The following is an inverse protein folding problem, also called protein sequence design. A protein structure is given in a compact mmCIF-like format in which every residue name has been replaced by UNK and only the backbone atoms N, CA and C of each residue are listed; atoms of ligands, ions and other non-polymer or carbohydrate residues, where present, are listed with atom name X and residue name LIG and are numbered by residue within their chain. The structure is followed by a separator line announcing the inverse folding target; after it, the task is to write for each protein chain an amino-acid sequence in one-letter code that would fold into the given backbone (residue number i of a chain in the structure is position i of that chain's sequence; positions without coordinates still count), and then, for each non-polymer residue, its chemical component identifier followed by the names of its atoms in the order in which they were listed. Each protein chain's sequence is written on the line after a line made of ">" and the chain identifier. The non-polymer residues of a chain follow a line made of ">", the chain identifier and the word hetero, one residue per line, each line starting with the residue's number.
data_IF_018800227885
#
_entry.id   IF_018800227885
#
_cell.length_a   1.000
_cell.length_b   1.000
_cell.length_c   1.000
_cell.angle_alpha   90.00
_cell.angle_beta   90.00
_cell.angle_gamma   90.00
#
_symmetry.space_group_name_H-M   'P 1'
#
loop_
_entity.id
_entity.type
_entity.pdbx_description
1 polymer ?
#
# COMPACT_ATOMS: atom_id res chain seq x y z
N UNK A 1 -15.62 -1.06 -13.52
CA UNK A 1 -16.79 -0.09 -13.03
C UNK A 1 -18.13 -0.13 -13.70
N UNK A 2 -19.00 -0.87 -13.46
CA UNK A 2 -20.80 -0.44 -13.86
C UNK A 2 -20.64 0.89 -13.20
N UNK A 3 -20.86 1.79 -14.49
CA UNK A 3 -20.87 3.29 -13.63
C UNK A 3 -22.40 3.74 -14.32
N UNK A 4 -23.16 3.62 -13.14
CA UNK A 4 -24.94 3.57 -13.23
C UNK A 4 -25.19 4.97 -14.01
N UNK A 5 -23.83 6.50 -13.91
CA UNK A 5 -24.57 7.46 -14.66
C UNK A 5 -24.64 7.49 -15.90
N UNK A 6 -23.80 6.86 -16.70
CA UNK A 6 -23.63 6.45 -18.58
C UNK A 6 -25.10 6.04 -18.70
N UNK A 7 -25.45 4.83 -17.53
CA UNK A 7 -27.04 4.00 -18.07
C UNK A 7 -28.13 4.93 -18.28
N UNK A 8 -28.08 6.18 -16.92
CA UNK A 8 -29.02 7.10 -16.98
C UNK A 8 -28.89 8.19 -17.99
N UNK A 9 -27.76 8.35 -18.51
CA UNK A 9 -27.45 9.42 -19.98
C UNK A 9 -28.01 8.78 -20.80
N UNK A 10 -27.52 7.72 -21.38
CA UNK A 10 -27.83 7.21 -22.43
C UNK A 10 -29.59 7.05 -22.51
N UNK A 11 -30.04 7.06 -21.16
CA UNK A 11 -31.51 6.78 -21.25
C UNK A 11 -32.10 8.11 -21.46
N UNK A 12 -31.51 9.38 -21.44
CA UNK A 12 -31.72 10.55 -21.79
C UNK A 12 -31.74 10.94 -22.92
N UNK A 13 -30.18 10.17 -23.44
CA UNK A 13 -30.08 10.18 -24.75
C UNK A 13 -31.63 9.88 -25.24
N UNK A 14 -31.41 8.54 -25.04
CA UNK A 14 -32.85 7.76 -26.12
C UNK A 14 -34.27 8.48 -25.97
N UNK A 15 -34.50 9.36 -24.88
CA UNK A 15 -36.11 10.63 -24.72
C UNK A 15 -35.64 11.33 -25.26
N UNK A 16 -34.26 12.02 -25.62
CA UNK A 16 -34.80 13.22 -26.20
C UNK A 16 -34.60 13.04 -27.63
N UNK A 17 -33.88 11.73 -28.59
CA UNK A 17 -33.94 11.31 -29.62
C UNK A 17 -35.33 11.04 -30.15
N UNK A 18 -36.03 10.31 -29.21
CA UNK A 18 -37.92 10.31 -29.36
C UNK A 18 -38.50 11.12 -29.36
N UNK A 19 -38.39 12.39 -28.40
CA UNK A 19 -38.61 13.60 -28.40
C UNK A 19 -38.26 14.78 -29.64
N UNK A 20 -37.40 14.77 -30.63
CA UNK A 20 -37.45 15.40 -31.45
C UNK A 20 -37.65 14.77 -32.40
N UNK A 21 -37.46 13.27 -32.69
CA UNK A 21 -38.46 12.44 -33.56
C UNK A 21 -39.67 12.55 -33.86
N UNK A 22 -40.54 12.18 -32.36
CA UNK A 22 -41.86 12.52 -32.29
C UNK A 22 -42.43 14.06 -32.69
N UNK A 23 -41.70 14.93 -32.48
CA UNK A 23 -42.02 16.60 -32.87
C UNK A 23 -42.03 16.51 -34.19
N UNK A 24 -40.61 15.81 -34.72
CA UNK A 24 -40.54 15.87 -36.33
C UNK A 24 -41.86 15.62 -37.21
N UNK A 25 -42.41 14.37 -36.30
CA UNK A 25 -43.83 13.30 -37.30
C UNK A 25 -44.38 14.61 -37.18
N UNK A 26 -45.26 15.19 -35.67
CA UNK A 26 -45.93 16.48 -35.35
C UNK A 26 -46.27 17.21 -36.76
N UNK A 27 -44.73 18.09 -37.12
CA UNK A 27 -44.94 19.19 -38.19
C UNK A 27 -44.98 18.55 -39.29
N UNK A 28 -43.82 17.53 -39.98
CA UNK A 28 -43.92 16.89 -41.28
C UNK A 28 -44.55 15.77 -41.34
N UNK A 29 -45.91 15.63 -41.63
CA UNK A 29 -47.06 13.53 -42.36
C UNK A 29 -46.21 13.74 -43.32
N UNK A 30 -44.54 13.42 -43.80
CA UNK A 30 -43.86 12.64 -45.12
C UNK A 30 -43.32 11.46 -44.50
N UNK A 31 -43.32 10.22 -44.49
CA UNK A 31 -42.56 9.07 -44.71
C UNK A 31 -41.40 9.04 -44.55
N UNK A 32 -40.89 9.68 -45.97
CA UNK A 32 -39.42 10.41 -46.29
C UNK A 32 -38.72 11.16 -45.44
N UNK A 33 -39.46 11.89 -44.79
CA UNK A 33 -38.81 12.93 -43.67
C UNK A 33 -38.16 12.31 -42.87
N UNK A 34 -39.67 11.44 -42.12
CA UNK A 34 -39.28 10.72 -40.91
C UNK A 34 -38.37 10.04 -41.24
N UNK A 35 -38.10 8.86 -42.46
CA UNK A 35 -36.90 8.03 -42.46
C UNK A 35 -35.44 9.08 -42.68
N UNK A 36 -35.68 9.97 -42.84
CA UNK A 36 -34.63 11.20 -42.68
C UNK A 36 -34.50 11.12 -41.71
N UNK A 37 -34.80 11.94 -40.69
CA UNK A 37 -34.79 12.24 -39.20
C UNK A 37 -34.26 11.03 -38.58
N UNK A 38 -34.67 10.04 -38.70
CA UNK A 38 -34.63 8.46 -37.78
C UNK A 38 -33.05 8.12 -38.25
N UNK A 39 -32.44 8.30 -40.00
CA UNK A 39 -31.07 8.01 -40.28
C UNK A 39 -30.15 9.18 -39.67
N UNK A 40 -30.70 10.24 -39.77
CA UNK A 40 -29.82 11.17 -38.85
C UNK A 40 -29.62 11.05 -37.05
N UNK A 41 -30.35 11.13 -36.70
CA UNK A 41 -30.30 10.68 -35.11
C UNK A 41 -29.82 9.45 -34.97
N UNK A 42 -29.64 8.60 -35.81
CA UNK A 42 -29.20 6.98 -35.56
C UNK A 42 -27.11 7.08 -35.92
N UNK A 43 -27.15 8.34 -36.69
CA UNK A 43 -25.60 9.02 -36.10
C UNK A 43 -25.26 9.13 -34.97
N UNK A 44 -26.25 9.23 -33.80
CA UNK A 44 -25.42 9.78 -32.71
C UNK A 44 -24.73 8.72 -32.27
N UNK A 45 -25.50 7.44 -31.98
CA UNK A 45 -24.93 6.52 -30.91
C UNK A 45 -23.82 5.59 -32.03
N UNK A 46 -24.01 5.66 -33.67
CA UNK A 46 -22.94 5.52 -34.00
C UNK A 46 -21.36 6.38 -34.24
N UNK A 47 -21.71 7.57 -34.04
CA UNK A 47 -20.39 7.94 -33.67
C UNK A 47 -20.09 8.10 -32.54
N UNK A 48 -20.79 8.04 -31.66
CA UNK A 48 -20.09 7.55 -30.31
C UNK A 48 -19.74 6.28 -30.07
N UNK A 49 -20.22 5.07 -30.89
CA UNK A 49 -19.41 3.69 -30.80
C UNK A 49 -18.24 4.07 -31.42
N UNK A 50 -18.45 4.55 -32.53
CA UNK A 50 -16.91 4.67 -33.72
C UNK A 50 -16.02 5.23 -32.99
N UNK A 51 -16.32 6.34 -32.44
CA UNK A 51 -15.45 7.24 -31.77
C UNK A 51 -14.56 6.28 -30.43
N UNK A 52 -15.49 6.08 -29.92
CA UNK A 52 -15.10 5.16 -28.23
C UNK A 52 -14.82 3.81 -28.56
N UNK A 53 -15.17 2.99 -29.43
CA UNK A 53 -14.57 2.09 -29.85
C UNK A 53 -13.36 1.24 -29.42
N UNK A 54 -12.25 2.37 -30.05
CA UNK A 54 -10.86 2.01 -30.11
C UNK A 54 -10.42 2.16 -28.31
N UNK A 55 -10.78 3.35 -27.80
CA UNK A 55 -10.60 3.66 -26.33
C UNK A 55 -11.33 2.70 -25.06
N UNK A 56 -12.44 1.87 -25.43
CA UNK A 56 -12.91 1.27 -25.19
C UNK A 56 -13.09 -0.45 -25.24
N UNK A 57 -11.86 -0.75 -26.18
CA UNK A 57 -11.48 -1.76 -26.45
C UNK A 57 -10.82 -2.54 -25.72
N UNK A 58 -10.72 -3.42 -24.74
CA UNK A 58 -10.24 -3.87 -23.61
C UNK A 58 -9.19 -5.35 -24.34
N UNK A 59 -9.39 -5.98 -25.43
CA UNK A 59 -8.42 -6.95 -25.83
C UNK A 59 -7.31 -6.59 -26.08
N UNK A 60 -6.54 -7.56 -25.86
CA UNK A 60 -4.90 -7.47 -25.66
C UNK A 60 -4.42 -6.65 -24.16
N UNK A 61 -5.12 -5.66 -23.29
CA UNK A 61 -4.95 -5.03 -22.93
C UNK A 61 -5.14 -5.58 -21.28
N UNK A 62 -3.77 -6.19 -20.91
CA UNK A 62 -3.03 -7.03 -19.96
C UNK A 62 -3.12 -6.68 -18.70
N UNK A 63 -2.76 -5.33 -18.98
CA UNK A 63 -1.67 -4.27 -17.51
C UNK A 63 -2.21 -4.86 -16.10
N UNK A 64 -3.33 -4.71 -15.83
CA UNK A 64 -3.65 -4.58 -14.27
C UNK A 64 -3.87 -6.48 -13.80
N UNK A 65 -3.97 -7.19 -14.52
CA UNK A 65 -3.62 -8.63 -14.85
C UNK A 65 -2.27 -9.05 -14.03
N UNK A 66 -1.48 -8.53 -15.80
CA UNK A 66 -0.04 -9.00 -15.27
C UNK A 66 1.06 -8.04 -14.43
N UNK A 67 0.33 -7.15 -13.88
CA UNK A 67 0.92 -6.69 -12.69
C UNK A 67 0.24 -7.23 -11.29
N UNK A 68 -0.89 -7.57 -11.05
CA UNK A 68 -1.07 -8.56 -9.96
C UNK A 68 -0.60 -10.10 -10.28
N UNK A 69 -0.59 -10.32 -11.47
CA UNK A 69 0.28 -11.81 -11.24
C UNK A 69 2.16 -10.94 -10.95
N UNK A 70 2.56 -10.51 -11.20
CA UNK A 70 3.70 -10.34 -11.14
C UNK A 70 4.18 -9.77 -9.61
N UNK A 71 3.25 -8.91 -9.45
CA UNK A 71 3.31 -8.39 -7.80
C UNK A 71 3.10 -9.34 -6.75
N UNK A 72 1.94 -10.34 -6.94
CA UNK A 72 2.17 -11.43 -6.27
C UNK A 72 2.91 -12.63 -6.06
N UNK A 73 3.54 -13.15 -7.80
CA UNK A 73 4.15 -13.99 -7.85
C UNK A 73 5.76 -13.88 -7.71
N UNK A 74 6.16 -12.72 -7.38
CA UNK A 74 7.25 -12.47 -6.30
C UNK A 74 7.36 -12.32 -5.49
N UNK A 75 6.47 -12.45 -4.36
CA UNK A 75 6.60 -12.46 -2.86
C UNK A 75 6.51 -14.15 -2.69
N UNK A 76 7.72 -14.24 -1.40
CA UNK A 76 7.73 -15.45 -0.71
C UNK A 76 6.17 -16.28 -0.16
N UNK A 77 6.40 -17.22 0.10
CA UNK A 77 5.33 -18.17 0.17
C UNK A 77 5.03 -17.67 1.93
N UNK A 78 3.30 -17.51 1.92
CA UNK A 78 2.39 -17.13 3.17
C UNK A 78 2.77 -15.39 3.09
N UNK A 79 3.54 -14.77 2.47
CA UNK A 79 3.90 -13.34 2.32
C UNK A 79 2.55 -12.33 3.34
N UNK A 80 2.35 -11.54 4.16
CA UNK A 80 1.38 -10.69 4.08
C UNK A 80 2.22 -9.28 3.46
N UNK A 81 1.35 -8.86 2.37
CA UNK A 81 1.21 -8.11 1.62
C UNK A 81 0.22 -7.09 1.78
N UNK A 82 1.19 -5.46 2.77
CA UNK A 82 0.36 -3.90 2.35
C UNK A 82 -0.07 -3.55 0.66
N UNK A 83 -1.25 -3.35 0.15
CA UNK A 83 -1.52 -2.80 -0.89
C UNK A 83 -1.93 -1.19 -0.66
N UNK A 84 -2.02 -0.48 -1.94
CA UNK A 84 -2.48 0.81 -1.39
C UNK A 84 -3.38 1.35 -2.75
N UNK A 85 -4.53 2.38 -2.25
CA UNK A 85 -5.30 2.63 -3.04
C UNK A 85 -6.08 1.30 -4.04
N UNK A 86 -6.80 1.88 -5.00
CA UNK A 86 -7.72 1.00 -5.70
C UNK A 86 -6.75 0.07 -7.00
N UNK A 87 -5.58 0.73 -7.57
CA UNK A 87 -5.03 0.10 -8.66
C UNK A 87 -3.72 -1.25 -8.10
N UNK A 88 -3.72 -0.97 -6.85
CA UNK A 88 -3.01 -2.04 -6.03
C UNK A 88 -4.08 -3.02 -5.78
N UNK A 89 -4.92 -2.74 -5.44
CA UNK A 89 -5.66 -3.57 -4.38
C UNK A 89 -6.55 -4.54 -5.28
N UNK A 90 -7.45 -3.91 -6.06
CA UNK A 90 -8.61 -4.43 -7.15
C UNK A 90 -7.69 -5.70 -7.64
N UNK A 91 -6.89 -5.13 -8.33
CA UNK A 91 -6.23 -6.18 -9.50
C UNK A 91 -5.66 -7.51 -8.67
N UNK A 92 -5.12 -7.57 -7.31
CA UNK A 92 -3.94 -8.36 -6.52
C UNK A 92 -5.32 -9.25 -5.82
N UNK A 93 -6.75 -8.79 -5.62
CA UNK A 93 -7.89 -9.13 -5.26
C UNK A 93 -8.66 -10.38 -5.49
N UNK A 94 -8.87 -9.55 -7.52
CA UNK A 94 -9.28 -9.86 -8.38
C UNK A 94 -8.45 -11.43 -8.74
N UNK A 95 -7.73 -11.62 -9.09
CA UNK A 95 -6.60 -12.58 -9.38
C UNK A 95 -6.67 -13.81 -8.00
N UNK A 96 -6.51 -13.69 -6.99
CA UNK A 96 -6.61 -14.39 -5.80
C UNK A 96 -8.06 -15.02 -5.97
N UNK A 97 -9.27 -14.62 -5.96
CA UNK A 97 -10.73 -14.68 -5.97
C UNK A 97 -11.16 -14.96 -6.93
N UNK A 98 -10.75 -14.90 -8.16
CA UNK A 98 -10.79 -15.75 -9.59
C UNK A 98 -10.45 -17.26 -10.18
N UNK A 99 -8.96 -16.80 -9.54
CA UNK A 99 -7.94 -17.84 -10.23
C UNK A 99 -7.29 -18.63 -9.11
N UNK A 100 -7.65 -18.30 -7.75
CA UNK A 100 -6.87 -18.98 -6.60
C UNK A 100 -5.46 -18.63 -6.70
N UNK A 101 -5.05 -17.83 -7.62
CA UNK A 101 -3.31 -17.57 -7.62
C UNK A 101 -2.60 -16.81 -6.34
N UNK A 102 -2.10 -17.70 -5.73
CA UNK A 102 -1.44 -17.09 -4.67
C UNK A 102 -2.41 -16.54 -3.66
N UNK A 103 -3.10 -17.68 -3.48
CA UNK A 103 -4.19 -17.41 -2.42
C UNK A 103 -3.56 -17.50 -0.67
N UNK A 104 -2.48 -18.06 -0.83
CA UNK A 104 -1.96 -18.03 0.85
C UNK A 104 -0.91 -16.84 0.86
N UNK A 105 -0.97 -15.61 0.26
CA UNK A 105 -0.62 -13.96 0.38
C UNK A 105 -2.01 -13.62 1.32
N UNK A 106 -1.43 -13.03 2.16
CA UNK A 106 -2.41 -12.05 2.78
C UNK A 106 -2.00 -11.08 2.45
N UNK A 107 -3.31 -10.29 1.15
CA UNK A 107 -2.95 -9.33 1.01
C UNK A 107 -4.26 -8.11 1.53
N UNK A 108 -3.42 -7.15 2.22
CA UNK A 108 -4.32 -6.30 2.99
C UNK A 108 -4.13 -4.39 2.60
N UNK A 109 -5.30 -4.06 2.09
CA UNK A 109 -5.15 -2.89 1.85
C UNK A 109 -5.18 -1.37 3.20
N UNK A 110 -4.21 -1.09 3.03
CA UNK A 110 -3.79 -0.24 3.89
C UNK A 110 -4.51 0.84 4.34
N UNK A 111 -5.14 1.44 3.37
CA UNK A 111 -6.14 3.17 3.38
C UNK A 111 -7.30 2.29 4.33
N UNK A 112 -7.87 0.70 3.95
CA UNK A 112 -9.18 0.70 4.30
C UNK A 112 -8.75 0.22 5.98
N UNK A 113 -7.52 -0.37 6.47
CA UNK A 113 -7.28 -0.91 7.70
C UNK A 113 -7.70 0.21 8.88
N UNK A 114 -8.38 1.47 8.19
CA UNK A 114 -8.89 2.31 9.41
C UNK A 114 -10.45 1.95 10.06
N UNK A 115 -10.94 1.08 9.43
CA UNK A 115 -12.58 0.60 9.14
C UNK A 115 -12.40 -1.11 9.85
N UNK A 116 -13.12 -1.02 10.93
CA UNK A 116 -13.17 -2.41 11.59
C UNK A 116 -13.82 -3.60 10.82
N UNK A 117 -14.28 -3.68 9.96
CA UNK A 117 -14.95 -4.65 8.90
C UNK A 117 -13.87 -5.31 8.19
N UNK A 118 -12.73 -4.36 8.07
CA UNK A 118 -11.87 -4.81 7.24
C UNK A 118 -10.58 -5.29 7.84
N UNK A 119 -10.43 -4.74 9.25
CA UNK A 119 -9.19 -4.92 10.24
C UNK A 119 -10.26 -6.78 10.12
N UNK A 120 -11.44 -6.83 10.51
CA UNK A 120 -11.60 -8.19 10.84
C UNK A 120 -11.47 -9.52 9.94
N UNK A 121 -11.29 -8.41 8.74
CA UNK A 121 -11.35 -9.52 7.11
C UNK A 121 -9.96 -10.01 7.49
N UNK A 122 -8.68 -9.27 7.85
CA UNK A 122 -7.56 -8.75 8.07
C UNK A 122 -7.01 -9.82 8.43
N UNK A 123 -7.70 -10.29 9.91
CA UNK A 123 -7.57 -10.97 11.10
C UNK A 123 -8.25 -12.66 11.08
N UNK A 124 -9.15 -12.73 9.95
CA UNK A 124 -9.28 -14.44 9.56
C UNK A 124 -8.62 -14.75 8.42
N UNK A 125 -8.56 -16.26 8.66
CA UNK A 125 -8.12 -16.79 7.37
C UNK A 125 -8.81 -16.71 6.02
N UNK A 126 -8.32 -16.57 4.89
CA UNK A 126 -8.88 -16.28 4.04
C UNK A 126 -8.15 -17.21 2.81
N UNK A 127 -9.03 -18.05 2.39
CA UNK A 127 -8.13 -19.03 1.45
C UNK A 127 -7.25 -20.10 1.97
N UNK A 128 -5.75 -20.30 1.84
CA UNK A 128 -4.95 -20.54 2.12
C UNK A 128 -4.15 -19.23 2.99
N UNK A 129 -4.54 -18.07 3.02
CA UNK A 129 -3.47 -17.26 3.39
C UNK A 129 -4.04 -17.33 5.29
N UNK A 130 -3.02 -17.26 5.79
CA UNK A 130 -3.23 -17.07 7.46
C UNK A 130 -3.74 -15.81 7.69
N UNK A 131 -4.51 -16.09 8.95
CA UNK A 131 -4.28 -14.46 9.54
C UNK A 131 -3.64 -13.96 9.81
N UNK A 132 -3.45 -12.42 9.99
CA UNK A 132 -2.25 -11.45 10.29
C UNK A 132 -2.05 -11.89 11.84
N UNK A 133 -0.85 -11.87 12.49
CA UNK A 133 -0.24 -12.07 13.48
C UNK A 133 -1.14 -11.11 14.73
N UNK A 134 -2.48 -10.65 15.14
CA UNK A 134 -2.63 -9.82 15.56
C UNK A 134 -3.75 -10.38 16.79
N UNK A 135 -3.60 -9.61 18.16
CA UNK A 135 -3.55 -9.77 19.50
C UNK A 135 -5.05 -8.43 19.94
N UNK A 136 -5.15 -7.61 18.77
CA UNK A 136 -6.06 -6.98 19.34
C UNK A 136 -7.82 -7.58 19.61
N UNK A 137 -8.88 -7.42 20.34
CA UNK A 137 -10.25 -7.53 20.22
C UNK A 137 -10.95 -6.65 19.60
N UNK A 138 -11.59 -7.07 18.77
CA UNK A 138 -12.54 -5.91 18.00
C UNK A 138 -13.25 -4.58 18.74
N UNK A 139 -13.10 -5.04 19.94
CA UNK A 139 -13.34 -3.58 20.99
C UNK A 139 -12.35 -2.72 21.09
N UNK A 140 -11.34 -3.17 20.74
CA UNK A 140 -10.08 -2.24 20.94
C UNK A 140 -9.46 -1.40 19.63
N UNK A 141 -10.81 -1.94 18.38
CA UNK A 141 -10.59 -1.03 17.45
C UNK A 141 -11.42 -0.85 16.19
N UNK A 142 -13.01 -0.76 17.15
CA UNK A 142 -14.28 -0.31 16.37
C UNK A 142 -14.52 1.13 16.72
N UNK A 143 -15.31 1.34 16.29
CA UNK A 143 -15.44 2.87 15.06
C UNK A 143 -15.71 3.13 16.91
N UNK A 144 -14.85 5.04 16.93
CA UNK A 144 -15.14 5.61 17.77
C UNK A 144 -14.40 4.91 19.37
N UNK A 145 -13.17 3.84 19.07
CA UNK A 145 -12.25 3.33 19.90
C UNK A 145 -10.89 3.37 19.25
N UNK A 146 -9.84 4.32 20.24
CA UNK A 146 -8.08 4.02 19.74
C UNK A 146 -8.54 4.50 18.05
N UNK A 147 -9.58 5.84 17.52
CA UNK A 147 -9.22 6.44 16.48
C UNK A 147 -8.06 7.20 15.88
N UNK A 148 -7.64 7.67 17.04
CA UNK A 148 -6.44 8.35 17.20
C UNK A 148 -5.51 8.09 18.15
N UNK A 149 -4.65 7.70 18.49
CA UNK A 149 -3.74 7.37 19.82
C UNK A 149 -2.82 8.83 20.25
N UNK A 150 -2.61 9.44 20.74
CA UNK A 150 -1.78 10.37 20.82
C UNK A 150 -0.40 9.86 21.36
N UNK A 151 1.23 10.39 20.56
CA UNK A 151 2.38 9.90 20.86
C UNK A 151 3.01 11.29 21.93
N UNK A 152 3.00 10.73 23.12
CA UNK A 152 4.24 11.38 24.16
C UNK A 152 5.66 11.24 23.42
N UNK A 153 6.55 12.55 23.60
CA UNK A 153 7.40 12.45 23.73
C UNK A 153 8.51 13.33 24.85
N UNK A 154 9.34 13.70 25.49
CA UNK A 154 10.35 14.15 26.80
C UNK A 154 9.85 15.40 27.17
N UNK A 155 9.74 15.89 25.60
CA UNK A 155 9.28 17.23 26.17
C UNK A 155 7.75 17.47 26.91
N UNK A 156 6.83 16.55 26.32
CA UNK A 156 5.43 16.72 26.86
C UNK A 156 5.58 16.59 28.51
N UNK A 157 6.64 15.36 28.36
CA UNK A 157 6.71 14.90 30.09
C UNK A 157 7.42 16.17 30.99
N UNK A 158 8.54 16.60 30.15
CA UNK A 158 9.21 17.73 30.96
C UNK A 158 7.73 19.08 31.43
N UNK A 159 6.79 19.24 30.21
CA UNK A 159 6.36 20.17 30.74
C UNK A 159 4.95 20.04 31.42
N UNK A 160 4.82 18.49 31.66
CA UNK A 160 3.06 18.16 32.55
C UNK A 160 4.18 18.49 33.47
N UNK A 161 5.24 17.65 34.07
CA UNK A 161 5.85 17.64 35.15
C UNK A 161 6.83 19.34 36.20
N UNK A 162 6.74 19.74 35.16
CA UNK A 162 7.11 21.17 35.69
C UNK A 162 5.56 22.07 35.76
N UNK A 163 4.27 22.07 34.86
CA UNK A 163 2.94 22.81 34.93
C UNK A 163 2.68 21.96 36.74
N UNK A 164 2.87 20.74 36.95
CA UNK A 164 2.49 19.94 38.16
C UNK A 164 3.27 20.52 39.31
N UNK A 165 4.54 20.85 39.46
CA UNK A 165 5.48 21.39 40.01
C UNK A 165 4.84 23.04 40.47
N UNK A 166 4.98 23.48 39.66
CA UNK A 166 4.08 24.90 39.53
C UNK A 166 2.76 25.18 40.28
N UNK A 167 1.96 24.38 40.19
CA UNK A 167 0.47 23.95 40.60
C UNK A 167 0.69 23.45 42.52
N UNK A 168 1.69 23.56 43.08
CA UNK A 168 2.27 22.60 43.95
C UNK A 168 1.77 21.18 44.65
N UNK A 169 1.58 20.29 43.14
CA UNK A 169 0.94 19.18 42.95
C UNK A 169 2.01 18.35 43.78
N UNK A 170 2.31 17.16 44.59
CA UNK A 170 3.28 16.44 45.04
C UNK A 170 4.25 15.77 44.03
N UNK A 171 5.38 15.46 44.08
CA UNK A 171 6.30 15.16 43.29
C UNK A 171 6.28 13.15 42.79
N UNK A 172 5.19 12.88 44.38
CA UNK A 172 4.81 11.24 44.42
C UNK A 172 3.59 11.34 43.34
N UNK A 173 3.27 12.01 42.94
CA UNK A 173 1.99 12.43 41.76
C UNK A 173 2.30 11.55 40.45
N UNK A 174 2.05 11.06 39.60
CA UNK A 174 2.30 10.16 38.43
C UNK A 174 3.77 9.50 38.63
N UNK A 175 4.30 9.06 39.60
CA UNK A 175 5.23 8.50 40.08
C UNK A 175 6.01 7.71 38.80
N UNK A 176 4.66 6.71 38.34
CA UNK A 176 4.96 5.60 37.63
C UNK A 176 5.21 5.89 36.08
N UNK A 177 5.18 7.44 35.72
CA UNK A 177 5.80 8.06 34.48
C UNK A 177 6.54 8.94 34.61
N UNK A 178 6.91 8.94 35.71
CA UNK A 178 8.41 10.04 35.86
C UNK A 178 9.89 9.16 35.35
N UNK A 179 9.90 8.11 34.68
CA UNK A 179 11.05 7.04 33.86
C UNK A 179 11.27 7.96 32.61
N UNK A 180 9.94 8.15 32.10
CA UNK A 180 9.77 8.94 30.73
C UNK A 180 10.39 10.52 30.09
N UNK A 181 11.17 10.94 31.18
CA UNK A 181 11.72 11.52 31.19
C UNK A 181 13.59 11.49 30.59
N UNK A 182 13.85 10.17 30.50
CA UNK A 182 14.91 9.65 30.50
C UNK A 182 14.68 8.58 30.03
N UNK A 183 13.36 7.79 29.81
CA UNK A 183 13.13 6.73 28.86
C UNK A 183 12.14 7.43 27.17
N UNK A 184 13.49 7.29 26.53
CA UNK A 184 12.55 7.52 25.21
C UNK A 184 12.13 6.58 24.41
N UNK A 185 12.27 5.71 24.15
CA UNK A 185 11.99 4.19 23.80
C UNK A 185 11.64 2.89 24.58
N UNK A 186 10.34 2.25 23.83
CA UNK A 186 9.76 1.28 24.26
C UNK A 186 9.57 -0.17 23.22
N UNK A 187 9.68 -1.14 23.52
CA UNK A 187 9.22 -1.97 22.46
C UNK A 187 8.02 -2.26 21.80
N UNK A 188 7.79 -2.52 20.92
CA UNK A 188 6.28 -2.70 20.50
C UNK A 188 5.01 -3.78 21.01
N UNK A 189 5.88 -4.53 21.77
CA UNK A 189 4.90 -5.15 22.61
C UNK A 189 4.37 -4.72 23.60
N UNK A 190 5.54 -3.57 24.65
CA UNK A 190 5.63 -2.53 25.58
C UNK A 190 4.50 -1.44 25.54
N UNK A 191 4.62 -0.94 24.22
CA UNK A 191 3.91 -0.06 23.62
C UNK A 191 1.83 -0.93 23.61
N UNK A 192 1.84 -2.14 23.05
CA UNK A 192 0.37 -2.68 23.03
C UNK A 192 -0.03 -2.67 24.45
N UNK A 193 0.76 -3.46 25.26
CA UNK A 193 0.59 -3.06 26.97
C UNK A 193 0.18 -2.52 27.81
N UNK A 194 1.00 -0.98 27.37
CA UNK A 194 0.96 -0.08 27.70
C UNK A 194 -0.80 0.45 26.64
N UNK A 195 -1.07 0.45 26.11
CA UNK A 195 -2.58 0.58 25.68
C UNK A 195 -3.74 0.23 26.07
N UNK A 196 -3.34 -1.41 26.36
CA UNK A 196 -4.20 -2.25 27.19
C UNK A 196 -4.31 -1.53 28.67
N UNK A 197 -3.33 -1.26 28.90
CA UNK A 197 -3.48 -1.05 30.70
C UNK A 197 -4.05 -0.18 31.21
N UNK A 198 -4.84 -0.70 32.32
CA UNK A 198 -5.56 0.89 32.83
C UNK A 198 -5.09 1.13 34.63
N UNK A 199 -4.95 2.16 34.40
CA UNK A 199 -4.63 3.02 35.67
C UNK A 199 -4.93 3.75 36.25
N UNK A 200 -5.34 4.36 37.07
CA UNK A 200 -5.59 5.73 37.53
C UNK A 200 -4.42 7.20 37.18
N UNK A 201 -3.28 6.95 37.37
CA UNK A 201 -2.30 7.36 36.54
C UNK A 201 -2.77 8.04 35.22
N UNK A 202 -3.20 6.99 34.35
CA UNK A 202 -3.09 6.82 32.82
C UNK A 202 -4.38 7.52 32.45
N UNK A 203 -5.36 7.50 33.47
CA UNK A 203 -6.60 8.29 33.30
C UNK A 203 -6.19 9.69 34.03
N UNK A 204 -5.49 10.13 34.55
CA UNK A 204 -5.03 11.65 35.01
C UNK A 204 -4.16 11.95 33.62
N UNK A 205 -3.45 11.54 32.84
CA UNK A 205 -3.27 12.10 31.96
C UNK A 205 -4.05 11.95 30.67
N UNK A 206 -4.95 10.86 30.47
CA UNK A 206 -5.67 11.18 29.57
C UNK A 206 -6.96 12.37 29.60
N UNK A 207 -7.05 12.90 30.91
CA UNK A 207 -7.95 14.09 31.26
C UNK A 207 -7.44 15.14 31.25
N UNK A 208 -6.19 15.07 31.90
CA UNK A 208 -5.03 16.03 31.32
C UNK A 208 -4.96 16.36 29.39
N UNK A 209 -4.93 15.70 28.61
CA UNK A 209 -4.95 15.44 27.26
C UNK A 209 -5.91 16.08 26.92
N UNK A 210 -7.02 15.43 27.46
CA UNK A 210 -8.31 15.26 26.30
C UNK A 210 -9.69 15.61 27.02
N UNK A 211 -9.11 16.18 28.52
CA UNK A 211 -10.04 16.66 29.33
C UNK A 211 -11.16 15.68 30.22
N UNK A 212 -12.12 16.13 31.10
CA UNK A 212 -12.64 15.30 31.70
C UNK A 212 -14.10 14.44 31.27
N UNK A 213 -14.20 15.19 29.99
CA UNK A 213 -15.15 14.29 28.99
C UNK A 213 -14.94 13.36 28.07
N UNK A 214 -15.42 11.94 28.15
CA UNK A 214 -14.57 11.10 26.84
C UNK A 214 -13.48 10.92 26.55
N UNK A 215 -12.87 11.29 27.87
CA UNK A 215 -11.49 10.97 27.81
C UNK A 215 -10.99 9.11 27.75
N UNK A 216 -12.01 8.59 28.23
CA UNK A 216 -11.78 6.82 28.29
C UNK A 216 -12.17 5.98 26.52
N UNK A 217 -12.11 7.38 25.76
CA UNK A 217 -12.72 6.90 24.37
C UNK A 217 -10.78 7.18 23.03
N UNK A 218 -10.31 7.73 24.19
CA UNK A 218 -9.42 8.27 23.67
C UNK A 218 -8.01 7.48 24.56
N UNK A 219 -6.45 7.20 23.76
CA UNK A 219 -5.45 6.66 24.00
C UNK A 219 -3.91 7.53 24.05
N UNK A 220 -2.98 7.18 24.74
CA UNK A 220 -1.91 7.59 24.41
C UNK A 220 -1.13 6.50 24.47
N UNK A 221 0.53 7.28 23.77
CA UNK A 221 1.64 6.08 24.10
C UNK A 221 2.76 7.17 24.82
N UNK A 222 3.64 6.79 25.77
CA UNK A 222 4.55 7.41 26.55
C UNK A 222 5.74 8.04 26.09
N UNK A 223 6.03 7.68 24.30
CA UNK A 223 7.03 7.72 23.96
C UNK A 223 6.95 7.31 22.08
N UNK A 224 7.40 8.33 21.43
CA UNK A 224 7.09 8.11 19.89
C UNK A 224 8.41 7.49 19.30
N UNK A 225 9.47 6.85 19.98
CA UNK A 225 10.06 5.74 19.52
C UNK A 225 9.74 4.43 19.98
N UNK A 226 9.90 3.08 18.82
CA UNK A 226 9.60 1.81 19.14
C UNK A 226 10.65 1.17 18.63
N UNK A 227 11.05 -0.04 19.64
CA UNK A 227 11.84 -1.06 18.97
C UNK A 227 11.23 -2.08 18.72
N UNK A 228 11.44 -3.02 17.66
CA UNK A 228 11.59 -4.07 16.81
C UNK A 228 12.80 -4.97 17.19
N UNK A 229 12.93 -5.93 17.99
CA UNK A 229 13.81 -6.92 18.34
C UNK A 229 14.13 -7.41 16.70
N UNK A 230 14.95 -8.46 16.34
CA UNK A 230 15.28 -9.08 15.49
C UNK A 230 15.56 -10.16 15.76
N UNK A 231 14.83 -11.13 15.11
CA UNK A 231 15.19 -12.82 15.53
C UNK A 231 15.27 -13.27 14.05
N UNK A 232 17.03 -12.83 13.91
CA UNK A 232 17.84 -13.79 12.76
C UNK A 232 17.23 -15.56 12.41
N UNK A 233 17.18 -16.22 13.02
CA UNK A 233 17.07 -17.36 12.93
C UNK A 233 15.85 -17.78 12.50
N UNK A 234 14.79 -16.73 12.95
CA UNK A 234 13.74 -17.20 12.34
C UNK A 234 13.65 -16.17 10.72
N UNK A 235 13.94 -15.28 11.08
CA UNK A 235 14.16 -14.30 9.17
C UNK A 235 15.25 -15.23 8.44
N UNK A 236 15.92 -16.51 9.12
CA UNK A 236 16.85 -17.07 7.79
C UNK A 236 15.59 -18.19 7.40
N UNK A 237 15.12 -18.47 8.26
CA UNK A 237 13.95 -19.53 8.39
C UNK A 237 12.42 -19.76 7.58
N UNK A 238 12.17 -18.20 7.74
CA UNK A 238 11.23 -18.05 6.56
C UNK A 238 11.42 -16.93 5.40
N UNK A 239 12.93 -17.26 4.49
CA UNK A 239 13.27 -16.49 3.86
C UNK A 239 13.42 -15.35 3.18
N UNK A 240 13.14 -14.19 5.04
CA UNK A 240 12.83 -13.21 4.57
C UNK A 240 14.49 -12.99 4.21
N UNK A 241 15.68 -13.59 4.69
CA UNK A 241 17.17 -12.99 4.70
C UNK A 241 17.93 -14.17 4.30
N UNK A 242 18.83 -14.33 3.41
CA UNK A 242 19.96 -15.69 3.27
C UNK A 242 20.71 -15.61 4.21
N UNK A 243 21.58 -16.88 4.33
CA UNK A 243 22.24 -17.26 5.94
C UNK A 243 23.48 -16.21 5.86
N UNK A 244 23.95 -15.85 3.98
CA UNK A 244 24.98 -14.99 3.88
C UNK A 244 24.74 -13.60 4.40
N UNK A 245 23.84 -13.41 4.60
CA UNK A 245 23.32 -11.86 5.14
C UNK A 245 23.21 -11.84 6.78
N UNK A 246 22.84 -12.56 7.61
CA UNK A 246 23.19 -12.42 8.50
C UNK A 246 23.71 -11.61 9.48
N UNK A 247 25.17 -11.61 9.07
CA UNK A 247 26.28 -10.39 9.45
C UNK A 247 25.72 -9.10 9.45
N UNK A 248 24.52 -8.99 8.35
CA UNK A 248 24.05 -7.39 7.95
C UNK A 248 23.12 -7.20 8.90
N UNK A 249 22.56 -8.14 9.53
CA UNK A 249 21.31 -7.75 10.22
C UNK A 249 21.51 -7.44 11.40
N UNK A 250 20.50 -5.83 11.64
CA UNK A 250 20.71 -5.36 13.28
C UNK A 250 20.25 -6.18 14.01
N UNK A 251 20.39 -6.06 15.23
CA UNK A 251 19.66 -6.45 16.80
C UNK A 251 18.46 -6.32 16.77
N UNK A 252 18.23 -4.83 16.32
CA UNK A 252 17.01 -4.67 16.30
C UNK A 252 16.72 -3.23 15.54
N UNK A 253 15.58 -3.12 15.52
CA UNK A 253 15.01 -1.72 14.61
C UNK A 253 14.62 -0.82 15.53
N UNK A 254 14.85 0.32 15.32
CA UNK A 254 14.65 1.56 16.17
C UNK A 254 13.47 2.29 15.22
N UNK A 255 12.42 2.58 15.52
CA UNK A 255 11.10 2.98 14.55
C UNK A 255 10.75 4.76 14.99
N UNK A 256 11.28 5.43 14.34
CA UNK A 256 11.01 7.26 15.27
C UNK A 256 9.37 7.07 14.27
N UNK A 257 8.76 7.34 15.24
CA UNK A 257 7.48 7.91 14.71
C UNK A 257 7.18 9.26 14.63
N UNK A 258 7.37 9.65 13.22
CA UNK A 258 7.00 11.30 13.14
C UNK A 258 5.87 11.77 13.35
N UNK A 259 5.03 11.66 14.07
CA UNK A 259 3.74 12.12 13.66
C UNK A 259 3.32 12.28 15.27
N UNK A 260 2.34 13.02 16.13
CA UNK A 260 1.85 13.32 17.07
C UNK A 260 0.37 12.28 17.36
N UNK A 261 -0.27 11.61 16.55
CA UNK A 261 -1.00 10.92 16.48
C UNK A 261 -0.94 9.57 15.39
N UNK A 262 -1.28 8.42 16.29
CA UNK A 262 -1.62 7.16 15.38
C UNK A 262 -3.02 6.85 15.06
N UNK A 263 -3.06 6.64 14.13
CA UNK A 263 -4.25 6.66 13.44
C UNK A 263 -4.85 4.57 13.60
N UNK A 264 -5.70 4.24 13.54
CA UNK A 264 -6.20 2.62 13.07
C UNK A 264 -5.06 2.30 12.22
N UNK A 265 -5.01 3.07 11.31
CA UNK A 265 -4.09 1.58 10.20
C UNK A 265 -2.41 1.23 10.77
N UNK A 266 -2.16 1.76 11.28
CA UNK A 266 -0.66 2.09 12.20
C UNK A 266 -1.07 1.19 13.73
N UNK A 267 -1.98 1.19 14.22
CA UNK A 267 -2.38 0.38 15.48
C UNK A 267 -2.25 -0.90 15.21
N UNK A 268 -3.01 -1.20 13.43
CA UNK A 268 -2.80 -2.60 13.47
C UNK A 268 -1.22 -3.06 13.03
N UNK A 269 -1.07 -2.55 12.21
CA UNK A 269 0.79 -2.77 12.19
C UNK A 269 1.44 -2.63 13.09
N UNK A 270 1.16 -1.79 14.64
CA UNK A 270 1.87 -1.74 15.20
C UNK A 270 1.54 -3.14 16.23
N UNK A 271 0.48 -3.98 16.34
CA UNK A 271 0.26 -4.55 16.89
C UNK A 271 0.87 -6.01 15.89
N UNK A 272 0.64 -5.93 14.85
CA UNK A 272 1.55 -7.09 13.76
C UNK A 272 2.84 -7.46 14.26
N UNK A 273 3.01 -5.81 14.15
CA UNK A 273 4.86 -5.97 14.41
C UNK A 273 5.34 -6.46 16.19
N UNK A 274 4.61 -6.06 16.56
CA UNK A 274 4.72 -6.55 18.11
C UNK A 274 4.68 -8.19 18.52
N UNK A 275 4.12 -8.75 17.37
CA UNK A 275 3.49 -10.14 17.43
C UNK A 275 4.30 -11.19 16.22
N UNK A 276 5.33 -10.39 15.65
CA UNK A 276 5.63 -10.67 13.83
C UNK A 276 6.75 -12.17 14.20
N UNK A 277 7.63 -11.78 15.23
CA UNK A 277 9.17 -13.17 15.36
C UNK A 277 9.89 -13.62 13.96
N UNK A 278 10.03 -12.54 13.16
CA UNK A 278 10.21 -12.78 11.94
C UNK A 278 9.76 -13.96 11.07
N UNK A 279 8.68 -14.59 11.17
CA UNK A 279 8.59 -15.90 11.35
C UNK A 279 7.78 -15.91 9.60
N UNK A 280 7.14 -15.02 9.40
CA UNK A 280 6.25 -14.41 7.77
C UNK A 280 7.07 -13.63 7.58
N UNK A 281 7.17 -13.49 6.22
CA UNK A 281 7.46 -11.70 5.84
C UNK A 281 6.59 -10.97 5.62
N UNK A 282 6.77 -9.93 5.49
CA UNK A 282 6.04 -8.63 5.49
C UNK A 282 6.29 -8.03 4.27
N UNK A 283 5.77 -7.31 3.15
CA UNK A 283 5.83 -6.87 1.96
C UNK A 283 4.98 -5.51 1.69
N UNK A 284 5.01 -4.75 1.14
CA UNK A 284 4.45 -3.60 0.52
C UNK A 284 4.49 -3.11 -0.61
N UNK A 285 3.52 -2.54 -1.55
CA UNK A 285 3.71 -2.09 -2.81
C UNK A 285 3.85 -1.43 -3.06
N UNK A 286 4.95 -1.26 -4.18
CA UNK A 286 5.79 -0.03 -4.60
C UNK A 286 4.57 1.36 -4.62
N UNK A 287 3.33 0.78 -4.89
CA UNK A 287 2.84 2.08 -5.16
C UNK A 287 2.07 3.12 -3.64
N UNK A 288 2.49 2.03 -2.31
CA UNK A 288 2.53 2.89 -0.99
C UNK A 288 3.64 3.83 -0.79
N UNK A 289 4.90 3.02 -1.38
CA UNK A 289 6.16 3.95 -0.32
C UNK A 289 6.22 5.37 -1.17
N UNK A 290 5.42 5.79 -0.73
CA UNK A 290 6.08 8.03 -0.91
C UNK A 290 5.65 8.19 0.59
N UNK A 291 5.69 7.91 1.29
CA UNK A 291 5.06 8.24 2.86
C UNK A 291 6.48 7.25 3.70
N UNK A 292 6.87 7.77 4.94
CA UNK A 292 7.49 7.38 5.96
C UNK A 292 6.29 6.15 6.42
N UNK A 293 5.22 7.14 6.88
CA UNK A 293 4.22 6.55 7.76
C UNK A 293 3.92 5.53 7.40
N UNK A 294 3.23 5.34 5.37
CA UNK A 294 3.14 4.18 4.74
C UNK A 294 3.06 2.60 5.66
N UNK A 295 4.52 2.34 5.52
CA UNK A 295 5.60 1.33 6.03
C UNK A 295 5.86 1.44 7.28
N UNK A 296 5.43 2.26 8.65
CA UNK A 296 5.26 2.46 9.82
C UNK A 296 6.75 2.54 10.09
N UNK A 297 7.42 3.81 9.57
CA UNK A 297 8.53 4.12 9.17
C UNK A 297 9.86 3.20 9.26
N UNK A 298 9.34 2.25 8.74
CA UNK A 298 10.92 1.21 8.03
C UNK A 298 10.94 1.37 6.88
N UNK A 299 11.16 2.42 6.15
CA UNK A 299 11.77 2.79 4.63
C UNK A 299 13.08 2.26 4.49
N UNK A 300 14.03 2.42 5.48
CA UNK A 300 15.03 2.13 5.74
C UNK A 300 15.21 0.45 5.68
N UNK A 301 14.55 -0.14 6.04
CA UNK A 301 14.89 -1.90 6.46
C UNK A 301 13.76 -2.48 5.33
N UNK A 302 13.96 -1.94 3.93
CA UNK A 302 13.31 -2.33 3.08
C UNK A 302 14.14 -2.82 2.30
N UNK A 303 13.50 -4.22 1.32
CA UNK A 303 14.47 -4.65 0.12
C UNK A 303 13.23 -4.61 -1.00
N UNK A 304 14.04 -3.40 -2.29
CA UNK A 304 13.34 -3.97 -3.09
C UNK A 304 13.26 -5.71 -4.01
N UNK A 305 12.20 -5.72 -4.27
CA UNK A 305 11.52 -6.76 -5.07
C UNK A 305 10.94 -6.53 -6.30
N UNK A 306 11.06 -5.48 -6.86
CA UNK A 306 10.93 -4.99 -7.81
C UNK A 306 9.04 -4.13 -7.69
N UNK A 307 7.65 -5.09 -7.82
CA UNK A 307 6.47 -4.11 -7.51
C UNK A 307 6.64 -4.38 -5.88
N UNK A 308 7.34 -4.75 -5.49
CA UNK A 308 7.29 -4.51 -3.53
C UNK A 308 8.60 -4.41 -3.17
N UNK A 309 8.43 -4.05 -2.07
CA UNK A 309 9.27 -3.74 -0.94
C UNK A 309 9.49 -4.70 0.13
N UNK A 310 9.92 -5.25 0.69
CA UNK A 310 10.12 -6.55 1.64
C UNK A 310 10.96 -5.83 2.81
N UNK A 311 9.79 -6.07 4.37
CA UNK A 311 10.81 -5.97 5.21
C UNK A 311 11.97 -6.70 5.34
N UNK A 312 13.59 -6.52 5.76
CA UNK A 312 14.39 -7.19 6.24
C UNK A 312 15.43 -6.24 7.22
N UNK A 313 15.71 -6.84 8.00
CA UNK A 313 16.49 -6.50 9.00
C UNK A 313 17.88 -5.81 9.02
N UNK A 314 18.04 -5.45 7.71
CA UNK A 314 19.59 -4.87 7.18
C UNK A 314 19.37 -3.39 6.89
N UNK A 315 19.58 -2.33 7.41
CA UNK A 315 19.50 -0.96 7.19
C UNK A 315 20.51 -0.59 5.79
N UNK A 316 19.78 -0.07 5.18
CA UNK A 316 19.53 0.70 3.70
C UNK A 316 19.17 1.53 3.77
N UNK A 317 19.85 3.15 3.91
CA UNK A 317 19.12 4.12 3.67
C UNK A 317 19.10 4.10 2.09
N UNK A 318 18.24 5.19 1.68
CA UNK A 318 18.20 5.96 0.51
C UNK A 318 19.35 6.52 -0.17
N UNK A 319 19.23 6.50 -1.38
CA UNK A 319 20.56 7.18 -2.36
C UNK A 319 20.54 7.98 -2.21
N UNK A 320 21.57 8.65 -3.40
CA UNK A 320 22.14 9.54 -3.85
C UNK A 320 20.72 10.26 -5.24
N UNK A 321 20.57 9.06 -5.51
CA UNK A 321 19.33 9.03 -6.72
C UNK A 321 17.97 8.92 -6.21
N UNK A 322 17.40 8.68 -4.61
CA UNK A 322 16.37 8.50 -4.10
C UNK A 322 15.95 7.26 -4.29
N UNK A 323 16.80 6.14 -4.65
CA UNK A 323 16.61 4.48 -4.47
C UNK A 323 16.26 4.30 -3.05
N UNK A 324 14.99 4.08 -3.01
CA UNK A 324 14.85 3.09 -1.42
C UNK A 324 15.15 1.60 -0.95
N UNK A 325 15.78 0.97 -0.62
CA UNK A 325 15.71 -0.21 -0.04
C UNK A 325 16.91 -1.01 -0.85
N UNK A 326 17.55 -1.85 -0.51
CA UNK A 326 18.52 -2.88 -0.95
C UNK A 326 18.14 -3.62 -1.90
N UNK A 327 18.72 -3.81 -3.07
CA UNK A 327 19.01 -4.76 -3.81
C UNK A 327 19.69 -6.03 -3.29
N UNK A 328 18.58 -7.10 -3.44
CA UNK A 328 19.39 -8.88 -3.93
C UNK A 328 19.47 -9.05 -5.88
N UNK A 329 20.69 -8.64 -6.53
CA UNK A 329 20.76 -8.48 -7.61
C UNK A 329 20.32 -9.59 -8.50
N UNK A 330 20.45 -11.21 -7.94
CA UNK A 330 20.36 -12.59 -8.37
C UNK A 330 18.53 -12.47 -8.13
N UNK A 331 18.08 -12.22 -7.01
CA UNK A 331 16.81 -12.39 -6.93
C UNK A 331 15.58 -11.04 -7.46
N UNK A 332 16.50 -10.16 -7.88
CA UNK A 332 15.36 -9.62 -8.15
C UNK A 332 15.62 -9.67 -10.14
N UNK A 333 17.06 -10.16 -10.21
CA UNK A 333 16.96 -10.86 -11.90
C UNK A 333 15.85 -11.79 -12.20
N UNK A 334 15.54 -12.84 -11.38
CA UNK A 334 14.78 -13.86 -11.23
C UNK A 334 13.02 -13.37 -11.31
N UNK A 335 13.32 -12.01 -10.41
CA UNK A 335 11.80 -12.04 -10.74
C UNK A 335 11.34 -11.23 -11.46
N UNK A 336 12.16 -10.34 -12.23
CA UNK A 336 11.99 -9.39 -13.51
C UNK A 336 11.64 -10.23 -14.68
N UNK A 337 12.19 -11.25 -14.68
CA UNK A 337 12.32 -12.58 -16.13
C UNK A 337 11.30 -13.31 -15.94
N UNK A 338 10.45 -13.01 -14.37
CA UNK A 338 9.27 -13.86 -14.20
C UNK A 338 8.18 -12.79 -14.62
N UNK A 339 8.61 -11.67 -14.61
CA UNK A 339 7.01 -10.46 -15.20
C UNK A 339 6.48 -10.80 -16.07
N UNK A 340 5.01 -10.95 -16.07
CA UNK A 340 4.26 -10.07 -17.41
C UNK A 340 4.15 -8.92 -17.88
N UNK A 341 4.22 -8.31 -19.04
CA UNK A 341 4.80 -7.16 -19.02
C UNK A 341 3.47 -6.56 -19.34
N UNK A 342 1.53 -6.86 -19.42
CA UNK A 342 0.41 -5.86 -19.58
C UNK A 342 0.62 -5.67 -20.83
N UNK A 343 1.40 -6.53 -21.92
CA UNK A 343 1.31 -6.41 -23.27
C UNK A 343 1.34 -5.16 -24.22
N UNK A 344 2.12 -4.28 -23.62
CA UNK A 344 2.77 -2.73 -24.44
C UNK A 344 3.45 -3.13 -25.42
N UNK A 345 4.36 -4.18 -25.90
CA UNK A 345 4.95 -4.75 -27.04
C UNK A 345 3.56 -4.64 -28.24
N UNK A 346 2.24 -4.94 -28.26
CA UNK A 346 1.72 -4.59 -28.98
C UNK A 346 1.21 -3.54 -29.21
N UNK A 347 1.94 -2.58 -30.39
CA UNK A 347 1.62 -1.16 -30.46
C UNK A 347 0.09 -0.79 -30.99
N UNK A 348 -0.59 -1.78 -31.11
CA UNK A 348 -2.33 -1.53 -31.86
C UNK A 348 -3.05 -1.82 -30.75
N UNK A 349 -2.75 -2.03 -29.41
CA UNK A 349 -3.36 -2.29 -28.30
C UNK A 349 -3.22 -0.53 -27.63
N UNK A 350 -4.68 -0.43 -27.22
CA UNK A 350 -5.05 1.16 -26.50
C UNK A 350 -4.57 0.95 -24.94
N UNK A 351 -4.01 1.98 -24.87
CA UNK A 351 -3.43 2.01 -23.02
C UNK A 351 -3.87 3.61 -22.86
N UNK A 352 -5.00 3.37 -21.81
CA UNK A 352 -4.99 5.03 -21.34
C UNK A 352 -3.34 5.64 -20.24
N UNK A 353 -3.92 6.63 -19.84
CA UNK A 353 -2.94 7.26 -19.04
C UNK A 353 -2.52 6.48 -17.98
N UNK A 354 -3.32 5.66 -16.70
CA UNK A 354 -2.94 5.00 -15.76
C UNK A 354 -1.99 4.06 -15.83
N UNK A 355 -2.49 3.24 -16.94
CA UNK A 355 -2.01 1.57 -17.46
C UNK A 355 -0.21 2.28 -18.13
N UNK A 356 -0.13 3.10 -18.56
CA UNK A 356 1.15 4.13 -19.29
C UNK A 356 1.89 4.76 -18.27
N UNK A 357 1.26 5.19 -17.15
CA UNK A 357 1.75 5.41 -16.06
C UNK A 357 2.51 4.43 -15.20
N UNK A 358 1.72 3.22 -14.83
CA UNK A 358 3.10 2.18 -14.38
C UNK A 358 3.90 1.45 -15.00
N UNK A 359 3.82 2.02 -15.70
CA UNK A 359 5.30 1.32 -17.21
C UNK A 359 6.82 1.63 -16.24
N UNK A 360 6.49 2.85 -15.86
CA UNK A 360 8.14 3.43 -14.86
C UNK A 360 7.75 2.15 -13.56
N UNK A 361 7.36 1.22 -13.22
CA UNK A 361 7.41 0.12 -12.18
C UNK A 361 8.09 -0.75 -13.03
N UNK A 362 7.75 -1.15 -14.36
CA UNK A 362 8.38 -2.27 -14.75
C UNK A 362 10.21 -2.00 -15.21
N UNK A 363 10.14 -0.63 -15.45
CA UNK A 363 11.43 -0.18 -15.98
C UNK A 363 12.66 -0.18 -14.91
N UNK A 364 11.85 0.49 -13.94
CA UNK A 364 12.36 0.82 -12.51
C UNK A 364 13.28 -0.47 -12.03
N UNK A 365 12.44 -1.22 -11.84
CA UNK A 365 12.89 -2.70 -11.78
C UNK A 365 13.91 -3.78 -12.58
N UNK A 366 13.52 -3.93 -13.61
CA UNK A 366 15.01 -3.80 -14.92
C UNK A 366 16.14 -3.23 -14.35
N UNK A 367 16.08 -1.69 -14.83
CA UNK A 367 16.84 -0.89 -14.03
C UNK A 367 18.25 -1.30 -13.49
N UNK A 368 17.27 -1.08 -11.92
CA UNK A 368 17.55 -1.35 -10.21
C UNK A 368 18.70 -2.72 -10.47
N UNK A 369 17.93 -3.89 -11.37
CA UNK A 369 18.48 -5.34 -11.75
C UNK A 369 19.82 -5.14 -12.22
N UNK A 370 19.47 -4.57 -13.23
CA UNK A 370 20.57 -4.72 -14.31
C UNK A 370 21.91 -4.12 -13.82
N UNK A 371 21.74 -2.66 -12.93
CA UNK A 371 22.56 -1.93 -12.44
C UNK A 371 23.17 -2.43 -11.04
N UNK A 372 22.47 -3.00 -9.99
CA UNK A 372 23.35 -4.31 -9.36
C UNK A 372 23.73 -5.47 -9.83
N UNK A 373 23.28 -6.31 -10.80
CA UNK A 373 24.30 -6.91 -11.53
C UNK A 373 25.71 -6.45 -12.11
N UNK A 374 25.50 -5.58 -12.58
CA UNK A 374 27.19 -4.50 -13.35
C UNK A 374 27.82 -4.16 -12.09
N UNK A 375 27.42 -3.63 -11.02
CA UNK A 375 28.17 -3.76 -9.75
C UNK A 375 28.64 -5.31 -9.69
N UNK A 376 27.76 -6.23 -9.69
CA UNK A 376 28.59 -7.69 -9.57
C UNK A 376 29.65 -7.84 -10.50
N UNK A 377 30.04 -7.10 -11.86
CA UNK A 377 30.55 -7.62 -12.93
C UNK A 377 29.74 -8.88 -13.68
N UNK A 378 28.44 -8.75 -13.78
CA UNK A 378 27.52 -9.46 -14.38
C UNK A 378 27.05 -9.40 -15.32
N UNK A 379 27.99 -7.91 -16.14
CA UNK A 379 27.02 -7.50 -17.35
C UNK A 379 26.03 -8.27 -18.15
N UNK A 380 26.29 -9.19 -18.63
CA UNK A 380 25.69 -10.00 -19.69
C UNK A 380 24.48 -10.31 -19.47
N UNK A 381 24.13 -10.73 -17.60
CA UNK A 381 22.79 -10.68 -17.37
C UNK A 381 21.77 -9.19 -17.06
N UNK A 382 22.82 -8.31 -16.75
CA UNK A 382 22.37 -7.07 -17.06
C UNK A 382 21.80 -6.13 -18.29
N UNK A 383 22.53 -6.62 -19.30
CA UNK A 383 21.95 -6.66 -20.37
C UNK A 383 20.77 -7.64 -20.80
N UNK A 384 20.78 -8.98 -20.91
CA UNK A 384 19.51 -9.06 -21.03
C UNK A 384 18.12 -8.85 -20.53
N UNK A 385 18.39 -7.76 -19.01
CA UNK A 385 16.98 -7.49 -18.34
C UNK A 385 16.61 -6.43 -19.67
N UNK A 386 17.56 -5.60 -19.49
CA UNK A 386 17.75 -4.34 -20.73
C UNK A 386 16.86 -4.43 -21.77
N UNK A 387 17.71 -5.32 -22.39
CA UNK A 387 16.91 -6.02 -23.52
C UNK A 387 15.35 -6.62 -23.43
N UNK A 388 15.47 -7.16 -22.69
CA UNK A 388 13.37 -7.93 -22.09
C UNK A 388 12.87 -6.48 -21.90
N UNK A 389 13.13 -5.66 -21.06
CA UNK A 389 12.67 -4.39 -20.57
C UNK A 389 12.25 -3.67 -22.32
N UNK A 390 13.42 -3.42 -23.22
CA UNK A 390 13.03 -2.66 -24.50
C UNK A 390 12.16 -3.36 -25.47
N UNK A 391 12.11 -4.86 -25.60
CA UNK A 391 11.63 -5.69 -25.96
C UNK A 391 9.97 -5.65 -25.68
N UNK A 392 9.46 -5.52 -24.48
CA UNK A 392 8.31 -5.90 -23.77
C UNK A 392 7.64 -4.67 -23.75
N UNK A 393 8.56 -2.98 -23.63
CA UNK A 393 7.90 -1.79 -23.28
C UNK A 393 8.44 -0.94 -24.24
N UNK A 394 8.72 -0.86 -26.09
CA UNK A 394 8.97 -0.27 -27.02
C UNK A 394 9.32 1.44 -26.88
N UNK A 395 10.23 1.90 -27.01
CA UNK A 395 10.54 3.04 -26.67
C UNK A 395 9.98 4.14 -27.82
N UNK A 396 9.64 3.29 -29.07
CA UNK A 396 9.18 3.96 -30.29
C UNK A 396 7.52 4.27 -30.05
N UNK A 397 6.50 3.65 -28.83
CA UNK A 397 5.62 4.26 -28.66
C UNK A 397 5.17 4.84 -27.16
N UNK A 398 6.21 3.94 -26.04
CA UNK A 398 6.25 4.24 -25.02
C UNK A 398 7.93 5.60 -24.60
N UNK A 399 8.12 6.47 -24.99
CA UNK A 399 9.16 7.06 -24.81
C UNK A 399 9.08 8.39 -23.62
N UNK A 400 8.81 7.79 -22.40
CA UNK A 400 8.55 8.70 -21.24
C UNK A 400 9.47 8.91 -20.81
N UNK A 401 10.27 10.23 -20.61
CA UNK A 401 11.23 10.62 -20.35
C UNK A 401 11.74 10.18 -18.60
N UNK A 402 10.66 10.13 -17.77
CA UNK A 402 10.75 10.10 -16.50
C UNK A 402 11.09 8.53 -16.03
N UNK A 403 10.99 7.73 -16.80
CA UNK A 403 11.33 6.72 -17.13
C UNK A 403 12.65 5.93 -17.93
N UNK A 404 13.26 6.90 -18.21
CA UNK A 404 14.89 6.65 -18.91
C UNK A 404 16.09 7.64 -18.04
N UNK A 405 15.54 8.65 -17.52
CA UNK A 405 16.28 9.53 -16.71
C UNK A 405 17.52 9.40 -15.88
N UNK A 406 17.04 7.47 -15.57
CA UNK A 406 18.00 7.42 -14.43
C UNK A 406 18.47 5.89 -15.00
N UNK A 407 19.07 5.47 -16.43
CA UNK A 407 19.97 4.38 -16.71
C UNK A 407 21.12 4.79 -17.03
#
# INVERSE_FOLDING_TARGET
>A
AMVGSFYVFAIWIGLGVAGIFGFSQNKIKKNSYNIATGSILLGIPLMMGFQNYTPHNRSGRHTAYDYAYSALKSLPEQSILFVYGDNDTYPTWAIQETENFRDDVKVINYELLITSWNIDQAKRRTYQSMPIPSELSHEEYRDGTNDQIYLMDKEHWENIFNNMKENGIPETELASFRKYLTQETITLKEAMQFLRNKSEDKNTILKMLFGEEQYEKFNFLPVNKFVLPVNTTNAVKAGIIKEQDVPLAEKEIIINYNKSYLYKNNLIIMDMLANFDWKRPISFSSGGIYSDENSFYLTNYLQFDGFNYRLVPIKTPENAEGDLGRVDAEGLYNIVKNFRWGNFKDLNVHFDETCTSNIISYRISAGRAAEALSLKGQKKKALELLNLAEKEIPAKKYNDARSLSAI
#
